data_IF_297510634607
#
_entry.id   IF_297510634607
#
_cell.length_a   1.000
_cell.length_b   1.000
_cell.length_c   1.000
_cell.angle_alpha   90.00
_cell.angle_beta   90.00
_cell.angle_gamma   90.00
#
_symmetry.space_group_name_H-M   'P 1'
#
loop_
_entity.id
_entity.type
_entity.pdbx_description
1 polymer ?
#
# COMPACT_ATOMS: atom_id res chain seq x y z
N UNK A 1 13.39 -43.54 17.38
CA UNK A 1 12.48 -42.32 17.26
C UNK A 1 13.11 -41.70 18.14
N UNK A 2 14.58 -40.39 17.50
CA UNK A 2 15.22 -39.46 18.46
C UNK A 2 14.02 -38.72 19.36
N UNK A 3 14.38 -38.72 20.47
CA UNK A 3 13.62 -37.68 21.65
C UNK A 3 14.52 -36.54 21.86
N UNK A 4 15.18 -36.20 21.03
CA UNK A 4 16.06 -35.07 21.09
C UNK A 4 14.78 -33.63 21.25
N UNK A 5 15.04 -32.81 22.49
CA UNK A 5 14.19 -31.90 23.34
C UNK A 5 14.24 -30.61 22.40
N UNK A 6 15.20 -30.69 21.19
CA UNK A 6 15.35 -29.60 20.55
C UNK A 6 15.39 -29.87 18.89
N UNK A 7 14.15 -28.95 18.14
CA UNK A 7 14.69 -29.13 16.47
C UNK A 7 15.07 -27.68 16.06
N UNK A 8 15.89 -27.83 15.47
CA UNK A 8 16.35 -26.55 14.53
C UNK A 8 15.77 -26.61 13.26
N UNK A 9 15.11 -25.59 12.50
CA UNK A 9 14.49 -25.85 11.08
C UNK A 9 14.57 -23.96 11.16
N UNK A 10 14.72 -24.01 9.71
CA UNK A 10 15.19 -22.72 9.15
C UNK A 10 13.45 -22.87 8.62
N UNK A 11 13.07 -21.51 8.67
CA UNK A 11 11.53 -21.08 8.45
C UNK A 11 11.29 -19.68 7.87
N UNK A 12 10.29 -19.34 7.32
CA UNK A 12 10.03 -18.28 6.21
C UNK A 12 9.27 -17.72 7.32
N UNK A 13 9.24 -16.32 7.78
CA UNK A 13 8.63 -14.70 7.87
C UNK A 13 8.58 -13.95 6.83
N UNK A 14 7.16 -13.59 7.08
CA UNK A 14 6.69 -11.90 6.64
C UNK A 14 6.60 -10.99 7.49
N UNK A 15 7.83 -10.48 7.39
CA UNK A 15 7.77 -8.85 8.71
C UNK A 15 7.83 -7.46 7.92
N UNK A 16 7.15 -6.86 9.03
CA UNK A 16 6.93 -5.19 8.62
C UNK A 16 8.04 -4.95 8.50
N UNK A 17 8.49 -4.08 7.23
CA UNK A 17 9.95 -3.18 6.82
C UNK A 17 9.92 -1.75 6.90
N UNK A 18 10.16 -1.19 8.37
CA UNK A 18 10.31 0.04 7.55
C UNK A 18 11.90 1.17 7.05
N UNK A 19 10.85 1.42 5.39
CA UNK A 19 12.46 1.56 4.82
C UNK A 19 12.34 3.62 5.41
N UNK A 20 13.39 3.60 5.97
CA UNK A 20 13.89 5.19 6.26
C UNK A 20 14.45 5.22 5.16
N UNK A 21 14.55 6.80 5.25
CA UNK A 21 15.47 7.39 4.15
C UNK A 21 15.68 9.22 5.00
N UNK A 22 16.75 9.99 4.30
CA UNK A 22 17.45 10.92 5.20
C UNK A 22 16.38 11.89 5.44
N UNK A 23 16.49 12.64 6.75
CA UNK A 23 15.29 13.41 7.41
C UNK A 23 15.88 13.33 8.81
N UNK A 24 15.55 14.83 9.11
CA UNK A 24 15.54 15.27 11.06
C UNK A 24 14.96 14.19 11.26
N UNK A 25 15.58 13.65 12.81
CA UNK A 25 14.92 12.89 13.15
C UNK A 25 13.34 13.08 13.95
N UNK A 26 12.93 14.50 14.44
CA UNK A 26 11.84 14.75 14.34
C UNK A 26 11.04 14.78 13.26
N UNK A 27 11.46 14.69 12.16
CA UNK A 27 10.76 14.48 11.23
C UNK A 27 10.52 12.81 11.00
N UNK A 28 11.22 11.91 10.96
CA UNK A 28 11.40 10.76 10.69
C UNK A 28 9.92 10.41 11.95
N UNK A 29 10.68 11.02 13.42
CA UNK A 29 9.07 10.46 14.40
C UNK A 29 7.37 10.62 13.60
N UNK A 30 7.26 11.66 13.40
CA UNK A 30 6.16 12.52 12.79
C UNK A 30 5.60 11.72 11.50
N UNK A 31 6.43 11.28 10.68
CA UNK A 31 5.96 10.55 9.78
C UNK A 31 5.56 9.01 10.30
N UNK A 32 6.44 8.48 10.87
CA UNK A 32 6.21 7.14 12.01
C UNK A 32 4.96 7.86 12.71
N UNK A 33 4.38 8.24 13.41
CA UNK A 33 3.48 8.33 13.95
C UNK A 33 1.94 8.42 13.30
N UNK A 34 1.99 9.07 11.74
CA UNK A 34 1.51 9.34 11.13
C UNK A 34 1.20 8.13 10.19
N UNK A 35 2.37 7.25 10.29
CA UNK A 35 1.65 5.75 9.32
C UNK A 35 0.78 5.24 10.48
N UNK A 36 1.42 4.76 11.92
CA UNK A 36 1.04 4.25 12.61
C UNK A 36 -0.58 4.74 13.33
N UNK A 37 -1.04 6.28 12.52
CA UNK A 37 -2.64 6.37 13.00
C UNK A 37 -3.10 6.26 11.60
N UNK A 38 -2.82 5.84 10.48
CA UNK A 38 -3.28 5.66 9.34
C UNK A 38 -3.77 4.12 9.07
N UNK A 39 -2.82 3.36 9.95
CA UNK A 39 -2.87 1.70 9.85
C UNK A 39 -2.70 1.15 11.46
N UNK A 40 -3.40 1.66 12.44
CA UNK A 40 -3.26 1.07 13.85
C UNK A 40 -3.28 -0.32 14.17
N UNK A 41 -3.94 -1.13 13.57
CA UNK A 41 -4.08 -2.70 13.03
C UNK A 41 -2.69 -3.39 12.89
N UNK A 42 -2.18 -2.60 11.96
CA UNK A 42 -0.92 -3.30 11.69
C UNK A 42 -0.20 -2.63 12.26
N UNK A 43 0.47 -1.52 12.63
CA UNK A 43 1.71 -0.97 13.11
C UNK A 43 1.84 -0.59 14.74
N UNK A 44 0.45 -0.70 15.30
CA UNK A 44 0.44 -0.43 16.81
C UNK A 44 1.47 -1.35 17.23
N UNK A 45 2.07 -1.29 18.00
CA UNK A 45 3.36 -2.23 18.88
C UNK A 45 3.64 -3.41 17.91
N UNK A 46 3.73 -2.67 16.54
CA UNK A 46 4.11 -3.99 15.41
C UNK A 46 5.80 -4.45 15.49
N UNK A 47 6.47 -5.69 15.49
CA UNK A 47 7.58 -6.10 15.45
C UNK A 47 8.01 -5.66 13.70
N UNK A 48 9.04 -5.09 13.99
CA UNK A 48 9.43 -4.27 13.11
C UNK A 48 10.99 -4.69 12.39
N UNK A 49 11.10 -4.86 11.13
CA UNK A 49 12.85 -4.25 10.55
C UNK A 49 12.98 -3.04 10.33
N UNK A 50 14.39 -2.31 10.58
CA UNK A 50 14.37 -1.19 10.59
C UNK A 50 15.60 -1.11 8.88
N UNK A 51 15.32 -0.98 7.69
CA UNK A 51 16.09 -0.41 6.52
C UNK A 51 16.96 0.84 6.41
N UNK A 52 18.36 0.85 6.72
CA UNK A 52 18.51 1.99 6.40
C UNK A 52 19.32 2.12 5.17
N UNK A 53 19.04 0.93 4.23
CA UNK A 53 19.52 1.11 3.09
C UNK A 53 19.82 2.58 2.31
N UNK A 54 19.12 3.68 2.51
CA UNK A 54 18.63 4.82 2.11
C UNK A 54 19.36 6.39 2.89
N UNK A 55 20.25 5.53 3.92
CA UNK A 55 20.91 6.67 4.45
C UNK A 55 22.26 6.49 4.25
N UNK A 56 22.57 8.14 4.60
CA UNK A 56 23.68 8.89 4.02
C UNK A 56 24.52 8.50 5.19
N UNK A 57 25.68 8.13 4.98
CA UNK A 57 26.80 8.14 6.24
C UNK A 57 27.27 9.74 6.62
N UNK A 58 27.35 9.90 8.15
CA UNK A 58 27.58 9.32 9.26
C UNK A 58 26.13 8.76 9.86
N UNK A 59 25.24 8.03 10.45
CA UNK A 59 24.28 7.66 10.68
C UNK A 59 24.25 7.80 11.98
N UNK A 60 23.84 8.32 13.34
CA UNK A 60 23.52 8.03 14.62
C UNK A 60 22.01 6.99 14.85
N UNK A 61 22.92 6.05 14.85
CA UNK A 61 21.94 5.15 15.22
C UNK A 61 21.27 5.35 16.53
N UNK A 62 22.18 5.13 18.01
CA UNK A 62 21.56 5.72 18.52
C UNK A 62 20.36 6.27 18.93
N UNK A 63 20.52 7.16 18.50
CA UNK A 63 19.23 8.59 17.93
C UNK A 63 18.30 8.34 17.45
N UNK A 64 18.34 7.59 15.95
CA UNK A 64 17.38 6.83 15.44
C UNK A 64 16.58 5.40 16.10
N UNK A 65 17.53 4.91 16.72
CA UNK A 65 16.50 3.71 17.44
C UNK A 65 15.65 4.17 18.38
N UNK A 66 16.14 5.82 19.38
CA UNK A 66 15.42 6.17 20.69
C UNK A 66 14.02 6.79 19.42
N UNK A 67 14.03 7.17 18.88
CA UNK A 67 13.50 7.71 17.70
C UNK A 67 12.01 6.74 17.27
N UNK A 68 12.61 5.73 16.51
CA UNK A 68 11.56 4.52 16.02
C UNK A 68 10.84 3.54 17.76
N UNK A 69 11.33 4.02 18.63
CA UNK A 69 11.03 3.07 19.50
C UNK A 69 10.30 3.78 20.58
N UNK A 70 10.21 4.94 20.24
CA UNK A 70 9.23 6.27 20.74
C UNK A 70 7.93 6.33 20.37
N UNK A 71 7.90 5.92 19.00
CA UNK A 71 6.43 5.58 18.62
C UNK A 71 5.43 4.45 18.73
N UNK A 72 6.45 3.81 19.54
CA UNK A 72 5.98 1.93 19.89
C UNK A 72 6.31 1.38 19.06
N UNK A 73 6.79 1.36 18.03
CA UNK A 73 6.99 0.16 16.98
C UNK A 73 8.34 -0.50 18.15
N UNK A 74 8.67 -2.15 17.59
CA UNK A 74 9.58 -3.08 18.32
C UNK A 74 10.58 -3.34 17.49
N UNK A 75 11.86 -3.00 17.29
CA UNK A 75 12.73 -3.16 16.62
C UNK A 75 13.09 -4.54 16.67
N UNK A 76 13.30 -5.35 15.18
CA UNK A 76 13.34 -6.97 15.07
C UNK A 76 14.95 -7.00 14.84
N UNK A 77 15.32 -5.83 14.36
CA UNK A 77 16.55 -6.29 13.38
C UNK A 77 16.63 -5.09 12.30
N UNK A 78 17.79 -5.15 11.62
CA UNK A 78 18.45 -3.83 10.69
C UNK A 78 18.63 -4.83 9.58
N UNK A 79 18.16 -3.85 8.68
CA UNK A 79 18.64 -4.70 7.15
C UNK A 79 18.95 -3.44 6.37
N UNK A 80 20.08 -4.03 5.30
CA UNK A 80 20.41 -2.72 4.42
C UNK A 80 21.30 -2.13 4.40
N UNK A 81 22.17 -2.04 5.62
CA UNK A 81 23.11 -1.26 6.08
C UNK A 81 24.47 -2.05 5.16
N UNK A 82 25.18 -1.08 4.79
CA UNK A 82 26.31 -0.87 3.78
C UNK A 82 27.66 -0.39 4.84
N UNK A 83 27.72 0.67 5.22
CA UNK A 83 28.57 0.86 6.87
C UNK A 83 29.12 0.10 7.30
N UNK A 84 30.43 0.05 7.80
CA UNK A 84 31.19 -0.97 8.28
C UNK A 84 31.01 -0.57 10.30
N UNK A 85 31.34 0.51 9.86
CA UNK A 85 30.90 1.51 11.38
C UNK A 85 29.61 1.40 11.74
N UNK A 86 28.53 1.60 11.46
CA UNK A 86 27.18 1.20 11.54
C UNK A 86 26.97 -0.41 12.03
N UNK A 87 27.55 -1.30 10.79
CA UNK A 87 27.74 -2.83 11.63
C UNK A 87 27.97 -2.53 13.18
N UNK A 88 29.18 -2.36 13.08
CA UNK A 88 29.45 -2.55 14.32
C UNK A 88 28.77 -2.02 15.88
N UNK A 89 28.25 -0.70 15.49
CA UNK A 89 27.61 -0.03 16.67
C UNK A 89 26.18 -0.84 16.61
N UNK A 90 25.27 -1.32 15.39
CA UNK A 90 24.42 -2.28 15.69
C UNK A 90 24.53 -3.41 16.53
N UNK A 91 25.88 -3.95 16.10
CA UNK A 91 26.03 -5.77 16.70
C UNK A 91 26.65 -5.71 18.30
N UNK A 92 27.07 -4.25 18.41
CA UNK A 92 27.15 -3.77 19.93
C UNK A 92 26.13 -3.82 20.27
N UNK A 93 24.93 -3.41 20.01
CA UNK A 93 23.76 -3.18 20.76
C UNK A 93 22.59 -4.69 20.93
N UNK A 94 23.49 -5.47 20.19
CA UNK A 94 22.55 -6.72 20.45
C UNK A 94 21.18 -7.11 19.20
N UNK A 95 21.69 -5.88 18.49
CA UNK A 95 20.42 -5.76 17.48
C UNK A 95 21.22 -6.52 15.91
N UNK A 96 20.17 -7.93 15.65
CA UNK A 96 20.45 -8.66 14.47
C UNK A 96 20.42 -7.95 13.11
N UNK A 97 21.53 -7.97 12.10
CA UNK A 97 21.35 -7.57 11.13
C UNK A 97 20.98 -8.44 9.91
N UNK A 98 19.57 -8.27 9.52
CA UNK A 98 18.76 -9.21 8.75
C UNK A 98 18.95 -8.66 7.34
N UNK A 99 19.42 -9.89 5.88
CA UNK A 99 18.90 -9.94 4.80
C UNK A 99 17.73 -9.69 4.17
N UNK A 100 17.13 -8.87 3.49
CA UNK A 100 15.38 -8.89 3.01
C UNK A 100 15.90 -10.20 1.76
N UNK A 101 14.34 -10.55 1.81
CA UNK A 101 14.26 -11.64 0.62
C UNK A 101 13.87 -10.67 -0.76
N UNK A 102 13.94 -10.68 -1.80
CA UNK A 102 13.84 -10.28 -2.98
C UNK A 102 12.36 -10.32 -3.33
N UNK A 103 11.58 -9.10 -3.02
CA UNK A 103 10.33 -9.17 -3.28
C UNK A 103 10.23 -9.44 -5.10
N UNK A 104 9.31 -10.38 -5.41
CA UNK A 104 8.96 -10.94 -6.42
C UNK A 104 8.49 -9.59 -7.40
N UNK A 105 9.32 -8.91 -8.39
CA UNK A 105 8.93 -8.09 -9.14
C UNK A 105 7.42 -8.25 -9.78
N UNK A 106 6.50 -7.30 -8.91
CA UNK A 106 5.55 -7.72 -9.85
C UNK A 106 4.95 -7.74 -11.38
N UNK A 107 4.73 -8.99 -12.01
CA UNK A 107 4.47 -9.13 -13.09
C UNK A 107 3.51 -7.86 -13.82
N UNK A 108 3.77 -6.97 -15.03
CA UNK A 108 2.67 -5.63 -15.38
C UNK A 108 1.68 -7.21 -16.24
N UNK A 109 0.51 -7.01 -15.49
CA UNK A 109 -0.73 -7.62 -16.20
C UNK A 109 -0.85 -7.62 -17.60
N UNK A 110 -1.35 -8.01 -18.36
CA UNK A 110 -1.44 -8.34 -19.69
C UNK A 110 -1.93 -7.49 -20.10
N UNK A 111 -1.85 -6.11 -20.65
CA UNK A 111 -2.55 -5.03 -21.26
C UNK A 111 -3.66 -5.82 -22.60
N UNK A 112 -4.89 -5.59 -21.92
CA UNK A 112 -6.21 -5.83 -22.90
C UNK A 112 -5.83 -5.13 -24.00
N UNK A 113 -6.01 -5.39 -24.98
CA UNK A 113 -6.01 -4.83 -26.16
C UNK A 113 -7.13 -3.47 -26.54
N UNK A 114 -7.08 -2.12 -26.86
CA UNK A 114 -8.64 -1.59 -26.69
C UNK A 114 -9.58 -2.89 -27.87
N UNK A 115 -10.84 -2.77 -27.35
CA UNK A 115 -12.05 -3.05 -28.15
C UNK A 115 -12.36 -1.90 -29.16
N UNK A 116 -12.14 -2.29 -30.45
CA UNK A 116 -12.48 -1.29 -31.52
C UNK A 116 -14.16 -0.40 -31.13
N UNK A 117 -14.20 0.59 -30.94
CA UNK A 117 -14.93 1.40 -30.98
C UNK A 117 -15.46 1.87 -31.93
N UNK A 118 -16.63 1.27 -32.96
CA UNK A 118 -17.53 1.55 -34.10
C UNK A 118 -17.59 3.04 -34.04
N UNK A 119 -17.70 3.74 -35.65
CA UNK A 119 -17.76 4.90 -35.50
C UNK A 119 -19.19 5.63 -35.45
N UNK A 120 -20.09 6.77 -34.96
CA UNK A 120 -21.47 7.10 -34.46
C UNK A 120 -22.22 7.65 -35.83
N UNK A 121 -22.84 6.64 -36.26
CA UNK A 121 -23.95 7.32 -36.91
C UNK A 121 -24.39 8.51 -36.86
N UNK A 122 -24.48 9.57 -37.92
CA UNK A 122 -25.17 10.81 -38.07
C UNK A 122 -26.44 10.81 -37.70
N UNK A 123 -27.33 11.18 -36.81
CA UNK A 123 -28.67 11.51 -37.06
C UNK A 123 -29.23 12.80 -37.84
N UNK A 124 -29.75 12.59 -39.09
CA UNK A 124 -30.03 13.95 -39.64
C UNK A 124 -31.36 14.07 -39.07
N UNK A 125 -31.52 15.29 -39.01
CA UNK A 125 -32.71 16.04 -38.37
C UNK A 125 -33.29 16.30 -39.43
N UNK A 126 -34.49 15.93 -39.86
CA UNK A 126 -35.90 16.27 -40.94
C UNK A 126 -36.55 17.28 -40.11
N UNK A 127 -36.75 18.72 -40.63
CA UNK A 127 -37.54 19.52 -40.03
C UNK A 127 -38.92 19.40 -40.69
N UNK A 128 -39.98 19.50 -39.75
CA UNK A 128 -41.55 19.14 -40.05
C UNK A 128 -41.55 19.25 -41.74
N UNK A 129 -42.50 18.96 -42.47
CA UNK A 129 -43.56 19.44 -43.16
C UNK A 129 -45.05 19.27 -42.74
N UNK A 130 -45.82 20.12 -42.48
CA UNK A 130 -47.33 19.71 -42.63
C UNK A 130 -48.28 19.68 -43.54
N UNK A 131 -48.73 18.17 -43.65
CA UNK A 131 -50.29 18.71 -44.67
C UNK A 131 -51.33 17.56 -44.33
N UNK A 132 -52.29 17.47 -42.93
CA UNK A 132 -53.97 17.43 -43.35
C UNK A 132 -54.22 16.62 -44.48
N UNK A 133 -54.93 15.06 -43.29
CA UNK A 133 -56.10 15.52 -43.44
C UNK A 133 -57.13 13.76 -43.19
N UNK A 134 -58.04 13.91 -41.61
CA UNK A 134 -59.33 12.99 -41.88
C UNK A 134 -59.29 11.62 -41.85
N UNK A 135 -60.29 10.83 -41.09
CA UNK A 135 -61.68 11.48 -40.74
C UNK A 135 -61.79 10.00 -39.18
N UNK A 136 -62.24 10.59 -38.47
CA UNK A 136 -63.03 9.29 -37.87
C UNK A 136 -62.83 8.88 -36.06
N UNK A 137 -63.10 9.31 -34.92
CA UNK A 137 -64.56 9.36 -34.49
C UNK A 137 -64.47 7.52 -33.97
N UNK A 138 -64.09 7.25 -32.57
CA UNK A 138 -65.60 6.73 -31.52
C UNK A 138 -65.12 6.85 -30.40
N UNK A 139 -65.20 7.41 -29.25
CA UNK A 139 -65.74 7.06 -28.04
C UNK A 139 -65.07 6.05 -26.76
N UNK A 140 -64.69 6.36 -25.79
CA UNK A 140 -65.17 6.08 -24.26
C UNK A 140 -64.07 6.12 -23.19
N UNK A 141 -63.52 6.94 -22.50
CA UNK A 141 -64.64 6.88 -20.86
C UNK A 141 -63.59 6.53 -19.88
N UNK A 142 -63.09 7.39 -18.53
CA UNK A 142 -63.30 7.00 -17.34
C UNK A 142 -62.91 5.83 -16.94
N UNK A 143 -61.79 5.98 -15.53
CA UNK A 143 -62.46 6.87 -14.72
C UNK A 143 -60.73 6.78 -14.01
N UNK A 144 -60.05 7.78 -12.89
CA UNK A 144 -60.47 8.16 -12.00
C UNK A 144 -59.78 7.43 -10.71
N UNK A 145 -58.49 7.79 -10.20
CA UNK A 145 -58.01 7.11 -8.44
C UNK A 145 -58.29 8.75 -7.74
N UNK A 146 -58.99 8.01 -6.33
CA UNK A 146 -58.63 8.49 -5.30
C UNK A 146 -57.54 8.39 -4.67
N UNK A 147 -56.54 9.20 -3.95
CA UNK A 147 -56.45 9.21 -2.72
C UNK A 147 -54.77 10.33 -2.74
#
# INVERSE_FOLDING_TARGET
>A
MSNTPIELKGSSFTLSVVHLHEAEPEVIRQALEDKIAQAPAFLKHAPVVVNVSGLESPVNWSALQKVVASTGLRIIGVSGCKDARLKAEIDEMGLPLLTEGKEKAIRPAPVEAPTHVAPPQKRYSHHKNTINKCAGSFRSAHLCTTM
#
